data_IF_663619203719
#
_entry.id   IF_663619203719
#
_cell.length_a   1.000
_cell.length_b   1.000
_cell.length_c   1.000
_cell.angle_alpha   90.00
_cell.angle_beta   90.00
_cell.angle_gamma   90.00
#
_symmetry.space_group_name_H-M   'P 1'
#
loop_
_entity.id
_entity.type
_entity.pdbx_description
1 polymer ?
#
# COMPACT_ATOMS: atom_id res chain seq x y z
N UNK A 1 10.16 5.59 -30.31
CA UNK A 1 9.15 4.86 -29.03
C UNK A 1 9.60 4.80 -27.99
N UNK A 2 10.43 3.72 -27.36
CA UNK A 2 10.61 3.92 -25.80
C UNK A 2 10.60 5.05 -25.51
N UNK A 3 11.24 6.08 -26.08
CA UNK A 3 11.43 7.35 -25.43
C UNK A 3 10.24 7.91 -25.56
N UNK A 4 9.53 8.10 -26.52
CA UNK A 4 8.12 8.84 -26.13
C UNK A 4 7.11 7.48 -25.59
N UNK A 5 7.57 6.57 -25.08
CA UNK A 5 6.70 6.10 -24.20
C UNK A 5 7.21 6.10 -22.94
N UNK A 6 8.74 5.88 -22.65
CA UNK A 6 9.03 6.69 -21.11
C UNK A 6 8.58 7.92 -20.90
N UNK A 7 8.15 8.97 -22.14
CA UNK A 7 7.73 10.02 -21.51
C UNK A 7 6.42 9.94 -21.07
N UNK A 8 5.86 9.14 -21.95
CA UNK A 8 4.41 8.83 -21.51
C UNK A 8 4.30 8.19 -20.30
N UNK A 9 5.01 7.66 -20.29
CA UNK A 9 5.05 6.65 -19.03
C UNK A 9 5.38 7.48 -17.63
N UNK A 10 6.41 8.78 -17.88
CA UNK A 10 6.49 9.41 -16.41
C UNK A 10 5.31 10.09 -16.32
N UNK A 11 4.56 10.58 -17.39
CA UNK A 11 3.28 11.59 -17.36
C UNK A 11 2.37 10.40 -16.85
N UNK A 12 2.27 8.85 -17.15
CA UNK A 12 1.12 8.23 -16.52
C UNK A 12 1.50 8.02 -15.35
N UNK A 13 3.06 7.79 -15.03
CA UNK A 13 2.95 7.43 -13.67
C UNK A 13 3.06 8.29 -12.54
N UNK A 14 3.31 9.66 -13.06
CA UNK A 14 3.10 10.74 -12.12
C UNK A 14 1.61 10.75 -11.96
N UNK A 15 0.69 10.46 -12.99
CA UNK A 15 -0.76 10.29 -12.85
C UNK A 15 -1.53 9.09 -12.11
N UNK A 16 -0.45 8.09 -12.49
CA UNK A 16 -1.50 6.56 -11.99
C UNK A 16 -0.86 6.60 -10.21
N UNK A 17 0.48 7.47 -9.88
CA UNK A 17 1.36 7.38 -8.73
C UNK A 17 0.78 8.60 -7.63
N UNK A 18 0.02 9.76 -8.44
CA UNK A 18 -0.89 10.87 -7.87
C UNK A 18 0.56 11.43 -7.57
N UNK A 19 1.77 11.23 -8.39
CA UNK A 19 3.26 12.22 -8.77
C UNK A 19 3.54 13.01 -9.74
N UNK A 20 1.90 13.48 -10.11
CA UNK A 20 1.97 14.49 -10.87
C UNK A 20 2.44 15.66 -10.42
N UNK A 21 2.94 16.57 -10.87
CA UNK A 21 2.79 17.55 -10.00
C UNK A 21 2.85 18.28 -10.79
N UNK A 22 3.07 18.90 -10.71
CA UNK A 22 3.65 19.50 -8.98
C UNK A 22 2.80 19.59 -8.54
N UNK A 23 2.26 18.86 -8.17
CA UNK A 23 1.58 19.07 -7.68
C UNK A 23 1.93 18.72 -5.94
N UNK A 24 0.93 18.80 -5.29
CA UNK A 24 1.08 19.13 -3.93
C UNK A 24 1.00 17.83 -3.06
N UNK A 25 1.27 17.48 -2.07
CA UNK A 25 1.77 16.74 -1.25
C UNK A 25 0.40 16.32 -1.13
N UNK A 26 -0.91 17.54 -0.79
CA UNK A 26 -2.34 17.26 -0.73
C UNK A 26 -3.05 16.36 -2.19
N UNK A 27 -2.61 16.83 -3.26
CA UNK A 27 -2.94 16.37 -4.35
C UNK A 27 -2.80 14.73 -4.40
N UNK A 28 -1.28 14.28 -3.69
CA UNK A 28 -0.65 13.32 -3.97
C UNK A 28 -2.12 12.15 -2.57
N UNK A 29 -1.68 13.09 -1.46
CA UNK A 29 -2.78 11.97 -0.56
C UNK A 29 -4.30 11.86 -1.54
N UNK A 30 -4.86 12.87 -2.04
CA UNK A 30 -6.24 12.34 -2.17
C UNK A 30 -6.40 11.81 -3.16
N UNK A 31 -5.25 11.67 -4.26
CA UNK A 31 -5.16 10.56 -5.11
C UNK A 31 -5.29 9.22 -4.63
N UNK A 32 -4.35 9.21 -3.60
CA UNK A 32 -3.87 7.79 -2.98
C UNK A 32 -5.27 7.16 -2.15
N UNK A 33 -5.33 8.32 -1.38
CA UNK A 33 -6.79 8.16 -0.28
C UNK A 33 -7.74 7.64 -1.80
N UNK A 34 -8.55 7.92 -2.66
CA UNK A 34 -9.42 7.69 -3.68
C UNK A 34 -8.72 5.65 -3.92
N UNK A 35 -7.76 5.35 -4.42
CA UNK A 35 -7.50 4.68 -4.53
C UNK A 35 -7.42 3.32 -3.84
N UNK A 36 -7.61 4.03 -2.58
CA UNK A 36 -7.48 2.70 -1.40
C UNK A 36 -9.23 2.57 -1.17
N UNK A 37 -9.96 3.46 -1.56
CA UNK A 37 -11.43 3.36 -1.40
C UNK A 37 -11.24 2.22 -1.89
N UNK A 38 -11.29 2.09 -3.35
CA UNK A 38 -11.30 1.36 -4.62
C UNK A 38 -10.81 0.32 -5.11
N UNK A 39 -9.48 -0.39 -4.30
CA UNK A 39 -9.51 -1.16 -3.54
C UNK A 39 -9.81 -1.77 -2.64
N UNK A 40 -10.55 -1.41 -1.98
CA UNK A 40 -11.21 -1.90 -0.22
C UNK A 40 -12.21 -2.45 -1.17
N UNK A 41 -12.93 -1.82 -2.23
CA UNK A 41 -14.02 -2.78 -2.60
C UNK A 41 -13.56 -3.67 -3.92
N UNK A 42 -12.86 -3.41 -4.43
CA UNK A 42 -12.03 -4.32 -5.27
C UNK A 42 -11.77 -5.48 -4.64
N UNK A 43 -11.44 -5.85 -3.51
CA UNK A 43 -11.36 -6.90 -2.57
C UNK A 43 -12.44 -7.14 -1.38
N UNK A 44 -13.46 -6.69 -1.57
CA UNK A 44 -14.50 -7.01 -0.73
C UNK A 44 -14.34 -6.64 0.45
N UNK A 45 -13.16 -5.71 0.70
CA UNK A 45 -13.25 -5.29 1.92
C UNK A 45 -14.01 -3.48 2.60
N UNK A 46 -14.62 -3.10 1.65
CA UNK A 46 -15.16 -1.98 2.05
C UNK A 46 -15.57 -1.80 3.55
N UNK A 47 -16.54 -2.88 3.86
CA UNK A 47 -16.81 -3.17 5.21
C UNK A 47 -16.24 -3.86 6.69
N UNK A 48 -14.69 -4.17 5.94
CA UNK A 48 -14.24 -4.94 6.81
C UNK A 48 -14.01 -3.53 8.15
N UNK A 49 -13.66 -4.48 9.18
CA UNK A 49 -13.38 -3.91 10.53
C UNK A 49 -11.89 -3.08 10.58
N UNK A 50 -11.30 -2.04 10.14
CA UNK A 50 -10.11 -1.36 11.17
C UNK A 50 -9.57 -1.88 11.85
N UNK A 51 -7.79 -1.90 12.05
CA UNK A 51 -7.30 -2.45 13.19
C UNK A 51 -6.02 -1.44 13.10
N UNK A 52 -5.51 -1.18 14.66
CA UNK A 52 -4.83 -0.29 14.65
C UNK A 52 -3.04 -0.67 14.02
N UNK A 53 -3.06 -1.64 13.95
CA UNK A 53 -1.55 -2.28 13.35
C UNK A 53 -1.40 -2.83 12.01
N UNK A 54 -0.59 -2.92 11.41
CA UNK A 54 -0.82 -3.53 9.97
C UNK A 54 -0.60 -4.91 10.09
N UNK A 55 0.48 -5.21 11.64
CA UNK A 55 0.88 -6.71 11.65
C UNK A 55 0.97 -6.79 12.91
N UNK A 56 0.26 -8.29 13.49
CA UNK A 56 0.46 -8.55 15.00
C UNK A 56 1.82 -8.59 15.64
N UNK A 57 2.00 -7.96 16.31
CA UNK A 57 3.28 -8.62 17.07
C UNK A 57 3.79 -9.84 17.26
N UNK A 58 4.46 -9.91 16.73
CA UNK A 58 5.30 -11.92 16.80
C UNK A 58 5.06 -12.45 15.68
N UNK A 59 4.18 -12.02 14.72
CA UNK A 59 3.50 -12.55 13.79
C UNK A 59 4.98 -13.24 12.92
N UNK A 60 4.70 -14.44 12.34
CA UNK A 60 5.73 -15.45 12.20
C UNK A 60 4.90 -15.98 10.95
N UNK A 61 5.57 -15.52 9.73
CA UNK A 61 4.89 -16.10 8.19
C UNK A 61 5.83 -17.30 8.17
N UNK A 62 5.45 -17.89 7.09
CA UNK A 62 6.29 -18.67 7.12
C UNK A 62 5.91 -19.73 5.33
N UNK A 63 7.04 -20.23 4.10
CA UNK A 63 6.38 -20.91 3.37
C UNK A 63 6.02 -22.39 3.53
N UNK A 64 6.62 -22.75 4.54
CA UNK A 64 6.08 -23.95 5.02
C UNK A 64 4.47 -23.95 5.62
N UNK A 65 3.59 -23.28 5.78
CA UNK A 65 3.09 -23.09 6.81
C UNK A 65 1.64 -23.99 5.87
N UNK A 66 0.76 -24.66 6.84
CA UNK A 66 0.22 -25.90 6.19
C UNK A 66 -0.97 -25.58 5.90
N UNK A 67 -1.80 -23.77 5.86
CA UNK A 67 -2.92 -23.54 5.26
C UNK A 67 -2.82 -23.86 3.99
N UNK A 68 -4.23 -23.88 3.72
CA UNK A 68 -4.32 -24.19 1.92
C UNK A 68 -3.74 -23.17 1.22
N UNK A 69 -3.71 -23.57 0.02
CA UNK A 69 -3.01 -22.86 -1.20
C UNK A 69 -3.93 -21.88 -1.81
N UNK A 70 -3.97 -20.51 -2.07
CA UNK A 70 -5.30 -19.74 -2.25
C UNK A 70 -4.32 -18.99 -3.78
N UNK A 71 -5.04 -18.55 -4.98
CA UNK A 71 -4.88 -18.20 -6.18
C UNK A 71 -3.93 -17.31 -6.23
N UNK A 72 -2.81 -17.30 -6.71
CA UNK A 72 -1.73 -16.44 -6.97
C UNK A 72 -1.98 -15.36 -7.37
N UNK A 73 -2.77 -15.30 -8.59
CA UNK A 73 -2.87 -14.07 -8.98
C UNK A 73 -3.58 -12.94 -8.39
N UNK A 74 -5.06 -13.64 -7.52
CA UNK A 74 -5.63 -12.51 -6.44
C UNK A 74 -4.38 -12.06 -5.44
N UNK A 75 -3.57 -13.06 -5.14
CA UNK A 75 -2.78 -12.60 -4.16
C UNK A 75 -1.83 -11.35 -4.42
N UNK A 76 -1.33 -11.33 -5.58
CA UNK A 76 0.04 -10.71 -6.60
C UNK A 76 -1.18 -9.66 -6.68
N UNK A 77 -2.38 -9.77 -6.88
CA UNK A 77 -3.06 -8.30 -7.24
C UNK A 77 -2.93 -7.30 -6.15
N UNK A 78 -3.29 -8.47 -4.79
CA UNK A 78 -3.38 -7.39 -3.39
C UNK A 78 -1.80 -6.64 -3.33
N UNK A 79 -0.97 -7.52 -3.41
CA UNK A 79 0.26 -6.88 -3.38
C UNK A 79 1.12 -5.96 -3.89
N UNK A 80 0.68 -6.13 -4.99
CA UNK A 80 1.06 -5.18 -6.35
C UNK A 80 0.16 -3.64 -5.45
N UNK A 81 -1.39 -3.81 -5.14
CA UNK A 81 -2.38 -2.63 -4.91
C UNK A 81 -1.35 -2.15 -3.69
N UNK A 82 -1.11 -2.82 -2.06
CA UNK A 82 -0.31 -2.33 -1.54
C UNK A 82 1.03 -1.32 -1.96
N UNK A 83 1.68 -2.52 -2.79
CA UNK A 83 3.15 -1.44 -2.94
C UNK A 83 3.02 -0.23 -3.60
N UNK A 84 1.55 -0.34 -4.61
CA UNK A 84 1.56 1.29 -4.76
C UNK A 84 1.12 2.30 -3.78
N UNK A 85 0.41 1.70 -3.10
CA UNK A 85 0.31 2.35 -1.46
C UNK A 85 1.22 3.09 -0.74
N UNK A 86 2.31 2.06 -0.83
CA UNK A 86 3.82 2.83 0.34
C UNK A 86 4.25 4.19 -0.56
N UNK A 87 3.76 4.78 -1.84
CA UNK A 87 4.25 5.61 -2.26
C UNK A 87 3.59 7.00 -1.06
N UNK A 88 2.70 6.78 -0.37
CA UNK A 88 2.57 8.11 0.55
C UNK A 88 1.97 7.30 1.63
N UNK A 89 2.40 6.20 2.00
CA UNK A 89 2.73 5.41 3.29
C UNK A 89 3.20 4.29 3.63
N UNK A 90 4.55 4.99 3.60
CA UNK A 90 5.83 4.38 4.38
C UNK A 90 5.91 3.49 5.20
N UNK A 91 4.96 3.80 6.08
CA UNK A 91 4.57 2.89 7.83
C UNK A 91 4.31 1.24 7.17
N UNK A 92 4.03 1.03 6.03
CA UNK A 92 3.78 -0.06 6.05
C UNK A 92 4.62 -1.14 4.83
N UNK A 93 5.88 0.15 4.75
CA UNK A 93 6.91 -0.76 3.77
C UNK A 93 7.33 -2.21 3.83
N UNK A 94 7.39 -2.19 5.47
CA UNK A 94 8.05 -3.53 6.05
C UNK A 94 7.40 -4.48 5.60
N UNK A 95 5.75 -4.37 5.94
CA UNK A 95 4.81 -5.26 6.14
C UNK A 95 4.55 -5.98 4.71
N UNK A 96 4.55 -4.80 3.87
CA UNK A 96 4.14 -4.93 2.54
C UNK A 96 5.53 -5.88 2.11
N UNK A 97 6.68 -5.86 2.18
CA UNK A 97 7.99 -6.71 1.83
C UNK A 97 7.90 -7.66 2.13
N UNK A 98 7.30 -8.61 4.19
CA UNK A 98 7.06 -9.49 4.23
C UNK A 98 6.35 -10.50 3.53
N UNK A 99 4.88 -9.67 3.18
CA UNK A 99 3.91 -10.25 2.61
C UNK A 99 4.24 -11.20 1.02
N UNK A 100 4.88 -10.12 0.90
CA UNK A 100 5.67 -9.73 -0.93
C UNK A 100 5.99 -11.14 -0.97
N UNK A 101 7.13 -11.74 0.01
CA UNK A 101 7.80 -12.74 -0.25
C UNK A 101 7.09 -13.90 -0.22
N UNK A 102 5.69 -13.94 -0.24
CA UNK A 102 4.99 -15.17 -0.10
C UNK A 102 4.28 -15.07 -2.12
N UNK A 103 4.44 -14.69 -2.64
CA UNK A 103 3.60 -14.38 -3.24
C UNK A 103 4.13 -15.45 -4.71
N UNK A 104 4.81 -16.43 -4.71
CA UNK A 104 4.94 -17.74 -5.28
C UNK A 104 4.44 -18.36 -5.31
N UNK A 105 4.07 -18.67 -4.13
CA UNK A 105 3.48 -19.92 -3.35
C UNK A 105 2.42 -19.58 -2.08
N UNK A 106 1.38 -18.52 -2.16
CA UNK A 106 0.40 -17.86 -1.23
C UNK A 106 -0.08 -18.64 -0.68
N UNK A 107 -0.66 -18.94 0.68
CA UNK A 107 -1.26 -19.70 0.99
C UNK A 107 -2.34 -19.01 2.15
N UNK A 108 -3.61 -19.43 2.85
CA UNK A 108 -4.55 -18.52 3.22
C UNK A 108 -4.13 -17.96 4.89
N UNK A 109 -2.73 -18.11 5.42
CA UNK A 109 -2.31 -17.66 6.49
C UNK A 109 -1.50 -16.27 5.75
N UNK A 110 -1.49 -15.92 4.68
CA UNK A 110 -0.11 -15.02 3.97
C UNK A 110 -1.92 -13.92 3.49
N UNK A 111 -2.77 -14.92 3.32
CA UNK A 111 -3.66 -13.88 2.49
C UNK A 111 -4.31 -12.57 3.67
N UNK A 112 -4.40 -13.72 4.52
CA UNK A 112 -5.02 -13.35 6.32
C UNK A 112 -3.86 -12.14 6.69
N UNK A 113 -2.50 -12.31 6.46
CA UNK A 113 -1.83 -10.90 7.05
C UNK A 113 -2.24 -10.03 6.32
N UNK A 114 -1.78 -10.00 4.41
CA UNK A 114 -2.24 -9.03 3.49
C UNK A 114 -3.78 -8.35 4.07
N UNK A 115 -4.44 -9.10 4.61
CA UNK A 115 -6.09 -8.51 4.40
C UNK A 115 -5.81 -7.98 5.78
N UNK A 116 -4.85 -7.80 7.07
CA UNK A 116 -4.99 -7.15 8.10
C UNK A 116 -3.96 -6.00 7.66
N UNK A 117 -2.75 -6.07 6.98
CA UNK A 117 -2.64 -5.02 6.53
C UNK A 117 -3.28 -3.56 5.60
N UNK A 118 -4.47 -4.27 4.78
CA UNK A 118 -5.68 -3.60 4.41
C UNK A 118 -6.83 -2.90 5.36
N UNK A 119 -6.87 -3.40 6.37
CA UNK A 119 -7.72 -2.90 7.38
C UNK A 119 -6.56 -2.07 8.29
N UNK A 120 -5.59 -1.86 8.38
CA UNK A 120 -5.21 -1.37 9.35
C UNK A 120 -4.72 0.11 7.65
N UNK A 121 -4.67 0.32 6.69
CA UNK A 121 -4.74 1.09 5.96
C UNK A 121 -6.33 1.96 5.73
N UNK A 122 -7.35 0.95 6.33
CA UNK A 122 -8.36 1.41 6.17
C UNK A 122 -8.76 2.33 7.63
N UNK A 123 -8.16 1.64 8.60
CA UNK A 123 -8.48 2.58 10.16
C UNK A 123 -7.77 3.71 9.99
N UNK A 124 -6.64 3.93 9.02
CA UNK A 124 -5.73 5.43 9.06
C UNK A 124 -5.44 5.40 7.76
N UNK A 125 -6.98 5.86 6.89
CA UNK A 125 -6.82 6.20 5.38
C UNK A 125 -6.59 7.68 5.26
N UNK A 126 -7.01 8.63 7.00
CA UNK A 126 -6.58 9.80 7.21
C UNK A 126 -5.50 10.75 7.39
N UNK A 127 -4.51 9.54 7.86
CA UNK A 127 -2.74 9.96 7.88
C UNK A 127 -2.55 10.31 6.89
N UNK A 128 -2.71 9.56 5.51
CA UNK A 128 -2.34 10.48 4.33
C UNK A 128 -2.72 12.04 3.97
N UNK A 129 -4.02 12.19 4.45
CA UNK A 129 -4.70 13.40 4.02
C UNK A 129 -3.99 14.54 5.27
N UNK A 130 -3.81 14.19 6.46
CA UNK A 130 -3.51 14.86 7.78
C UNK A 130 -1.98 15.14 7.20
N UNK A 131 -1.42 15.51 6.87
CA UNK A 131 0.04 15.46 6.35
C UNK A 131 -0.03 16.78 5.72
N UNK A 132 -0.37 17.39 6.40
CA UNK A 132 -0.81 18.92 5.61
C UNK A 132 0.30 19.74 5.47
N UNK A 133 0.14 20.84 5.21
CA UNK A 133 1.53 21.52 5.42
C UNK A 133 1.92 21.78 6.10
N UNK A 134 1.77 21.52 7.68
CA UNK A 134 2.25 22.04 8.68
C UNK A 134 3.15 20.58 9.11
N UNK A 135 2.74 19.22 8.45
CA UNK A 135 3.44 17.96 8.81
C UNK A 135 4.65 18.23 7.39
N UNK A 136 5.04 18.96 6.65
CA UNK A 136 5.52 18.59 5.60
C UNK A 136 6.82 19.03 6.12
N UNK A 137 7.13 20.06 7.06
CA UNK A 137 8.22 20.21 7.79
C UNK A 137 9.09 18.98 8.69
N UNK A 138 8.01 18.18 9.25
CA UNK A 138 8.24 17.42 10.12
C UNK A 138 8.47 16.24 9.31
N UNK A 139 8.04 16.11 8.20
CA UNK A 139 8.25 15.09 7.19
C UNK A 139 10.27 14.97 6.79
N UNK A 140 9.97 16.18 6.05
CA UNK A 140 11.52 16.39 6.24
C UNK A 140 12.42 16.25 6.65
N UNK A 141 11.82 16.57 8.29
CA UNK A 141 13.22 16.41 9.56
C UNK A 141 13.39 15.18 9.45
N UNK A 142 11.97 14.16 9.65
CA UNK A 142 12.32 12.56 9.77
C UNK A 142 13.30 11.71 8.51
N UNK A 143 12.97 12.23 7.60
CA UNK A 143 13.93 11.89 6.17
C UNK A 143 15.40 12.28 6.52
N UNK A 144 15.34 13.19 7.26
CA UNK A 144 16.91 13.70 7.36
C UNK A 144 17.44 13.33 8.70
N UNK A 145 16.44 12.66 9.69
CA UNK A 145 17.27 11.65 11.01
C UNK A 145 17.21 10.49 10.54
N UNK A 146 16.53 10.21 9.54
CA UNK A 146 17.07 8.75 8.93
C UNK A 146 18.31 8.32 8.52
#
# INVERSE_FOLDING_TARGET
>A
MAREFEMSMIGELSFFLGLQIPQTTDWIFISQSKYLKEMLSKFGMADCAPVGTPMTPNCKLSKDDQSPLVDTTHYRSMIGSLLYLTASRPDIMLEVGIVARFQSCPKESHVVAVKRIVRYLKGSSELGLSYPKDQQFELSSYTDAD
#
